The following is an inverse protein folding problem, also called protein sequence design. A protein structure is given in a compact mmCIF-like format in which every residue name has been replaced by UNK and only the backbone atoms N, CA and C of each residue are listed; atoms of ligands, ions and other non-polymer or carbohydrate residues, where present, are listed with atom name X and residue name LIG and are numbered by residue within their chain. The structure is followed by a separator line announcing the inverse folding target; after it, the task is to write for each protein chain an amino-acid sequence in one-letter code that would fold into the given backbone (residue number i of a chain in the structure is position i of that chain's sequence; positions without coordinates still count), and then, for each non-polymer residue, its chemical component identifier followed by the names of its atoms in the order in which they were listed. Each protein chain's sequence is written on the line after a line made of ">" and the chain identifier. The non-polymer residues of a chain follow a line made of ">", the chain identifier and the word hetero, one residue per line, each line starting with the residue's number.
data_IF_206271088313
#
_entry.id   IF_206271088313
#
_cell.length_a   1.000
_cell.length_b   1.000
_cell.length_c   1.000
_cell.angle_alpha   90.00
_cell.angle_beta   90.00
_cell.angle_gamma   90.00
#
_symmetry.space_group_name_H-M   'P 1'
#
loop_
_entity.id
_entity.type
_entity.pdbx_description
1 polymer ?
#
# COMPACT_ATOMS: atom_id res chain seq x y z
N UNK A 1 26.08 7.55 101.63
CA UNK A 1 24.80 7.41 100.91
C UNK A 1 25.03 6.87 99.73
N UNK A 2 24.46 5.82 99.21
CA UNK A 2 24.65 4.92 98.05
C UNK A 2 23.58 5.57 96.77
N UNK A 3 23.89 5.03 95.54
CA UNK A 3 23.46 4.55 94.48
C UNK A 3 22.32 5.63 93.09
N UNK A 4 22.44 5.34 92.42
CA UNK A 4 21.74 4.72 91.10
C UNK A 4 21.54 5.37 90.08
N UNK A 5 22.29 5.41 88.65
CA UNK A 5 21.73 4.53 87.35
C UNK A 5 20.74 5.43 86.96
N UNK A 6 21.07 5.56 85.37
CA UNK A 6 19.91 4.92 84.25
C UNK A 6 20.30 5.33 83.51
N UNK A 7 20.35 4.11 82.15
CA UNK A 7 21.23 3.71 80.58
C UNK A 7 19.43 4.44 79.91
N UNK A 8 19.90 5.36 78.96
CA UNK A 8 18.89 5.06 77.93
C UNK A 8 19.69 4.38 76.54
N UNK A 9 19.79 3.59 75.64
CA UNK A 9 19.89 2.80 75.07
C UNK A 9 19.23 3.51 73.35
N UNK A 10 19.59 3.95 72.07
CA UNK A 10 19.33 4.11 70.95
C UNK A 10 20.07 3.07 70.47
N UNK A 11 18.63 2.12 69.23
CA UNK A 11 19.28 1.22 68.64
C UNK A 11 18.94 2.50 66.88
N UNK A 12 19.96 2.03 66.23
CA UNK A 12 20.32 2.79 65.16
C UNK A 12 19.64 1.80 64.14
N UNK A 13 18.45 2.09 63.68
CA UNK A 13 17.71 1.09 62.86
C UNK A 13 18.53 1.29 61.68
N UNK A 14 18.65 -0.38 60.77
CA UNK A 14 19.20 -0.52 59.47
C UNK A 14 17.92 0.47 58.50
N UNK A 15 18.47 1.50 58.11
CA UNK A 15 18.37 1.44 56.46
C UNK A 15 18.39 0.46 55.19
N UNK A 16 17.42 -0.11 55.05
CA UNK A 16 17.12 -0.82 54.00
C UNK A 16 17.19 0.12 52.64
N UNK A 17 17.74 0.37 52.03
CA UNK A 17 17.63 0.70 50.64
C UNK A 17 17.52 -0.10 49.91
N UNK A 18 16.40 -0.23 49.39
CA UNK A 18 15.60 -1.03 47.97
C UNK A 18 16.36 0.24 47.09
N UNK A 19 17.17 -0.77 46.43
CA UNK A 19 17.59 -0.60 45.62
C UNK A 19 16.35 -0.99 44.52
N UNK A 20 15.25 -0.14 43.67
CA UNK A 20 14.42 -0.60 43.04
C UNK A 20 15.29 -0.39 41.70
N UNK A 21 15.29 -1.69 41.28
CA UNK A 21 15.84 -2.03 39.70
C UNK A 21 15.07 -0.28 38.90
N UNK A 22 15.09 0.44 38.66
CA UNK A 22 14.55 1.21 37.41
C UNK A 22 14.70 0.28 35.94
N UNK A 23 13.76 -0.26 36.00
CA UNK A 23 13.23 -1.44 34.62
C UNK A 23 13.33 -0.12 33.63
N UNK A 24 14.57 -0.03 32.87
CA UNK A 24 15.01 0.88 31.60
C UNK A 24 13.89 0.69 30.72
N UNK A 25 12.59 1.57 31.24
CA UNK A 25 11.72 2.13 29.90
C UNK A 25 12.30 1.75 28.64
N UNK A 26 12.45 0.76 27.72
CA UNK A 26 12.96 0.42 26.49
C UNK A 26 11.81 1.75 25.72
N UNK A 27 12.41 3.19 25.13
CA UNK A 27 11.47 3.83 24.94
C UNK A 27 10.52 3.11 23.92
N UNK A 28 9.27 3.72 23.88
CA UNK A 28 8.43 2.94 22.62
C UNK A 28 9.50 3.06 21.90
N UNK A 29 9.62 1.55 20.86
CA UNK A 29 10.14 1.69 19.52
C UNK A 29 9.68 2.88 18.88
N UNK A 30 9.96 3.85 18.08
CA UNK A 30 9.32 5.23 17.46
C UNK A 30 8.95 3.86 16.17
N UNK A 31 7.77 4.31 15.63
CA UNK A 31 7.13 3.15 14.73
C UNK A 31 7.58 3.78 13.48
N UNK A 32 7.45 3.33 12.04
CA UNK A 32 8.39 2.88 11.03
C UNK A 32 7.83 4.63 10.24
N UNK A 33 6.95 5.23 10.89
CA UNK A 33 6.85 6.64 10.53
C UNK A 33 7.63 7.34 10.67
N UNK A 34 8.12 7.80 12.28
CA UNK A 34 8.98 8.43 12.27
C UNK A 34 10.67 8.44 11.59
N UNK A 35 11.13 6.94 10.96
CA UNK A 35 11.96 6.27 10.52
C UNK A 35 12.02 7.45 8.78
N UNK A 36 10.88 6.92 8.55
CA UNK A 36 10.19 7.11 6.90
C UNK A 36 10.07 8.77 7.00
N UNK A 37 10.04 9.19 7.87
CA UNK A 37 9.87 11.27 7.73
C UNK A 37 11.36 11.56 7.78
N UNK A 38 12.00 11.13 8.70
CA UNK A 38 13.40 11.51 8.76
C UNK A 38 14.33 10.90 7.46
N UNK A 39 14.26 10.02 6.64
CA UNK A 39 14.41 9.71 5.10
C UNK A 39 13.60 10.33 4.57
N UNK A 40 12.71 11.30 4.46
CA UNK A 40 11.67 11.89 3.50
C UNK A 40 11.06 10.80 3.04
N UNK A 41 11.09 9.60 3.14
CA UNK A 41 10.54 8.18 2.41
C UNK A 41 8.44 8.65 2.42
N UNK A 42 7.71 8.24 1.40
CA UNK A 42 6.43 8.54 1.53
C UNK A 42 6.66 6.58 2.07
N UNK A 43 6.18 5.96 3.39
CA UNK A 43 5.49 4.79 3.73
C UNK A 43 3.69 4.80 3.75
N UNK A 44 3.20 3.62 3.51
CA UNK A 44 1.88 4.18 3.51
C UNK A 44 0.86 2.62 4.24
N UNK A 45 -0.09 3.08 4.19
CA UNK A 45 -0.87 1.53 4.16
C UNK A 45 -2.12 2.27 3.67
N UNK A 46 -3.12 0.76 3.18
CA UNK A 46 -4.25 1.51 2.89
C UNK A 46 -5.50 0.80 4.23
N UNK A 47 -6.17 2.03 4.45
CA UNK A 47 -6.91 2.80 5.45
C UNK A 47 -8.74 2.13 4.81
N UNK A 48 -9.33 2.29 6.10
CA UNK A 48 -10.68 1.57 5.47
C UNK A 48 -11.13 2.84 6.98
N UNK A 49 -12.76 3.11 7.40
CA UNK A 49 -13.16 4.53 7.20
C UNK A 49 -13.64 3.35 9.26
N UNK A 50 -13.58 2.17 9.06
CA UNK A 50 -13.79 1.40 10.35
C UNK A 50 -12.53 1.39 11.11
N UNK A 51 -11.01 1.93 10.85
CA UNK A 51 -9.83 1.79 11.44
C UNK A 51 -9.94 3.19 11.74
N UNK A 52 -10.45 4.12 10.98
CA UNK A 52 -10.55 5.73 11.44
C UNK A 52 -10.86 5.87 12.29
N UNK A 53 -12.37 5.27 12.78
CA UNK A 53 -13.08 5.07 14.05
C UNK A 53 -13.15 4.65 15.24
N UNK A 54 -12.13 3.52 14.74
CA UNK A 54 -10.79 3.09 16.01
C UNK A 54 -10.18 3.46 16.44
N UNK A 55 -10.04 3.90 18.26
CA UNK A 55 -9.00 4.55 18.50
C UNK A 55 -7.54 3.92 18.80
N UNK A 56 -7.66 2.44 19.05
CA UNK A 56 -6.44 1.56 18.85
C UNK A 56 -6.16 0.99 17.57
N UNK A 57 -6.88 0.67 16.55
CA UNK A 57 -6.62 0.71 15.34
C UNK A 57 -5.88 2.26 14.48
N UNK A 58 -6.47 3.17 14.48
CA UNK A 58 -5.90 4.49 14.31
C UNK A 58 -4.65 4.90 14.96
N UNK A 59 -4.11 4.37 16.24
CA UNK A 59 -2.83 4.78 16.78
C UNK A 59 -1.98 3.91 16.17
N UNK A 60 -1.93 3.05 15.22
CA UNK A 60 -1.09 1.81 14.80
C UNK A 60 -0.81 2.53 13.61
N UNK A 61 -1.95 3.13 12.60
CA UNK A 61 -1.68 3.88 11.66
C UNK A 61 -0.90 5.15 11.72
N UNK A 62 -1.03 5.94 12.74
CA UNK A 62 -0.31 7.12 13.37
C UNK A 62 0.89 6.80 13.54
N UNK A 63 1.32 5.91 13.78
CA UNK A 63 2.55 5.54 14.68
C UNK A 63 3.57 5.03 13.43
N UNK A 64 3.26 4.53 12.63
CA UNK A 64 3.96 3.41 11.70
C UNK A 64 3.67 4.29 9.98
N UNK A 65 2.95 5.46 9.76
CA UNK A 65 2.77 5.54 8.57
C UNK A 65 2.54 7.29 8.28
N UNK A 66 3.34 7.43 7.45
CA UNK A 66 3.02 9.23 6.70
C UNK A 66 2.44 9.37 5.78
N UNK A 67 1.78 7.89 5.08
CA UNK A 67 0.64 8.36 3.45
C UNK A 67 -0.69 7.23 4.14
N UNK A 68 -1.73 7.20 3.44
CA UNK A 68 -2.69 6.61 3.80
C UNK A 68 -3.05 6.33 2.26
N UNK A 69 -4.37 5.47 1.68
CA UNK A 69 -4.32 4.98 0.90
C UNK A 69 -5.71 4.78 0.77
N UNK A 70 -7.18 4.69 0.70
CA UNK A 70 -8.48 4.68 0.53
C UNK A 70 -8.41 3.40 -0.06
N UNK A 71 -8.57 2.30 0.97
CA UNK A 71 -8.70 0.84 0.21
C UNK A 71 -9.51 0.78 -1.14
N UNK A 72 -10.90 1.18 -0.71
CA UNK A 72 -12.24 1.13 -1.66
C UNK A 72 -12.84 2.35 -2.02
N UNK A 73 -12.83 3.34 -0.86
CA UNK A 73 -13.78 4.44 -1.12
C UNK A 73 -13.39 5.65 -2.05
N UNK A 74 -12.55 5.39 -3.02
CA UNK A 74 -12.11 6.29 -3.95
C UNK A 74 -12.55 5.92 -6.10
N UNK A 75 -12.80 3.82 -5.08
CA UNK A 75 -12.97 3.03 -6.54
C UNK A 75 -14.56 3.45 -7.32
N UNK A 76 -14.37 3.62 -8.36
CA UNK A 76 -15.84 4.21 -9.06
C UNK A 76 -17.11 3.79 -8.64
N UNK A 77 -17.22 1.95 -8.00
CA UNK A 77 -18.33 1.20 -7.30
C UNK A 77 -18.24 2.48 -5.75
N UNK A 78 -17.80 3.09 -5.67
CA UNK A 78 -17.92 3.80 -4.13
C UNK A 78 -18.42 5.14 -4.86
N UNK A 79 -17.28 5.93 -5.13
CA UNK A 79 -17.93 7.13 -5.68
C UNK A 79 -18.79 7.48 -6.60
N UNK A 80 -19.42 7.03 -7.29
CA UNK A 80 -20.54 7.22 -9.01
C UNK A 80 -21.14 5.83 -8.87
N UNK A 81 -22.13 5.51 -7.99
CA UNK A 81 -23.23 4.09 -8.06
C UNK A 81 -23.71 4.13 -9.28
N UNK A 82 -24.59 5.80 -9.56
CA UNK A 82 -25.53 5.81 -9.97
C UNK A 82 -25.08 7.14 -11.06
N UNK A 83 -25.30 6.95 -12.36
CA UNK A 83 -24.49 8.30 -13.52
C UNK A 83 -24.85 9.62 -12.84
N UNK A 84 -23.77 10.43 -12.78
CA UNK A 84 -23.61 11.54 -12.76
C UNK A 84 -23.99 11.63 -10.90
N UNK A 85 -24.02 10.93 -10.27
CA UNK A 85 -24.66 10.55 -8.95
C UNK A 85 -23.35 10.37 -7.61
N UNK A 86 -22.76 11.48 -7.01
CA UNK A 86 -21.81 10.79 -6.41
C UNK A 86 -21.71 11.31 -5.31
N UNK A 87 -20.91 10.24 -4.66
CA UNK A 87 -21.16 10.10 -2.72
C UNK A 87 -19.11 9.85 -2.64
N UNK A 88 -18.74 10.83 -1.34
CA UNK A 88 -17.56 11.21 -1.29
C UNK A 88 -17.26 11.01 0.12
N UNK A 89 -18.64 10.88 0.92
CA UNK A 89 -18.32 10.44 2.59
C UNK A 89 -17.76 9.66 3.21
N UNK A 90 -17.54 8.33 2.74
CA UNK A 90 -16.62 7.52 3.71
C UNK A 90 -14.87 7.87 3.05
N UNK A 91 -14.30 8.23 1.82
CA UNK A 91 -13.16 8.72 1.65
C UNK A 91 -12.87 10.36 1.86
N UNK A 92 -14.35 11.31 1.87
CA UNK A 92 -14.04 12.47 2.63
C UNK A 92 -12.88 12.28 4.60
N UNK A 93 -13.86 11.41 5.14
CA UNK A 93 -13.78 10.89 6.38
C UNK A 93 -12.04 10.36 6.12
N UNK A 94 -11.16 9.43 5.60
CA UNK A 94 -10.03 9.15 5.72
C UNK A 94 -9.58 10.42 4.85
N UNK A 95 -9.74 11.26 3.82
CA UNK A 95 -9.01 12.29 3.82
C UNK A 95 -8.82 13.43 5.02
N UNK A 96 -9.89 13.31 5.49
CA UNK A 96 -9.51 14.32 6.88
C UNK A 96 -9.10 14.18 7.90
N UNK A 97 -8.79 12.50 8.14
CA UNK A 97 -8.35 11.70 9.09
C UNK A 97 -6.58 11.64 8.84
N UNK A 98 -6.29 11.80 7.34
CA UNK A 98 -5.35 12.07 6.83
C UNK A 98 -4.34 13.50 7.50
N UNK A 99 -5.06 14.48 6.83
CA UNK A 99 -5.27 16.04 7.34
C UNK A 99 -4.86 16.24 8.96
N UNK A 100 -5.92 15.37 9.79
CA UNK A 100 -5.74 15.82 10.75
C UNK A 100 -4.27 15.01 11.59
N UNK A 101 -3.56 14.14 10.77
CA UNK A 101 -2.42 13.59 11.41
C UNK A 101 -1.40 14.23 10.68
N UNK A 102 -1.47 14.84 9.46
CA UNK A 102 -0.29 15.15 8.57
C UNK A 102 0.38 14.12 7.59
N UNK A 103 -0.58 13.54 7.09
CA UNK A 103 -0.40 12.20 6.28
C UNK A 103 -0.62 12.85 4.61
N UNK A 104 -0.28 12.13 4.10
CA UNK A 104 -0.34 12.26 2.37
C UNK A 104 -1.17 11.51 2.16
N UNK A 105 -2.05 11.65 1.32
CA UNK A 105 -2.88 10.55 0.49
C UNK A 105 -2.85 10.20 -0.92
N UNK A 106 -2.94 8.97 -1.00
CA UNK A 106 -2.94 8.23 -1.75
C UNK A 106 -3.81 7.99 -2.73
N UNK A 107 -4.41 8.00 -4.08
CA UNK A 107 -5.60 8.41 -4.72
C UNK A 107 -5.78 6.48 -5.23
N UNK A 108 -6.56 5.92 -5.07
CA UNK A 108 -6.73 4.49 -5.79
C UNK A 108 -8.32 4.21 -5.50
N UNK A 109 -8.83 4.27 -7.28
CA UNK A 109 -8.23 4.11 -8.00
C UNK A 109 -9.59 5.04 -9.21
N UNK A 110 -9.11 5.60 -10.45
CA UNK A 110 -9.85 6.04 -11.12
C UNK A 110 -10.51 5.36 -12.63
N UNK A 111 -9.47 4.42 -12.99
CA UNK A 111 -10.19 3.61 -13.89
C UNK A 111 -9.78 1.83 -13.13
N UNK A 112 -10.55 1.46 -13.49
CA UNK A 112 -10.44 -0.51 -13.29
C UNK A 112 -11.43 -0.64 -13.93
N UNK A 113 -11.15 -2.69 -14.43
CA UNK A 113 -12.36 -3.07 -15.14
C UNK A 113 -13.24 -3.54 -14.08
N UNK A 114 -13.57 -3.51 -12.53
CA UNK A 114 -14.19 -3.74 -11.94
C UNK A 114 -14.76 -2.29 -11.73
N UNK A 115 -16.28 -1.87 -12.62
CA UNK A 115 -16.61 -0.79 -12.50
C UNK A 115 -18.28 -0.97 -11.91
N UNK A 116 -18.97 0.29 -11.82
CA UNK A 116 -20.80 -0.19 -11.80
C UNK A 116 -21.29 -0.48 -12.78
N UNK A 117 -22.06 -1.24 -13.31
CA UNK A 117 -22.79 -2.27 -13.59
C UNK A 117 -23.36 -1.29 -14.85
N UNK A 118 -23.62 -0.26 -14.75
CA UNK A 118 -24.14 1.37 -15.16
C UNK A 118 -22.93 1.24 -16.37
N UNK A 119 -21.87 1.57 -16.06
CA UNK A 119 -20.23 1.76 -16.85
C UNK A 119 -20.42 0.35 -17.92
N UNK A 120 -20.59 -0.96 -17.19
CA UNK A 120 -20.33 -2.26 -17.78
C UNK A 120 -21.57 -2.29 -18.90
N UNK A 121 -22.73 -1.71 -18.57
CA UNK A 121 -23.56 -1.71 -19.86
C UNK A 121 -23.70 -0.86 -21.09
N UNK A 122 -22.63 0.02 -21.14
CA UNK A 122 -22.59 0.65 -22.21
C UNK A 122 -22.01 0.28 -23.24
N UNK A 123 -22.66 0.83 -24.18
CA UNK A 123 -22.54 -0.36 -25.37
C UNK A 123 -21.81 1.06 -26.58
N UNK A 124 -21.31 2.14 -26.42
CA UNK A 124 -21.01 2.98 -27.88
C UNK A 124 -19.85 3.79 -27.01
N UNK A 125 -19.17 4.08 -27.63
CA UNK A 125 -17.62 4.76 -27.57
C UNK A 125 -17.98 6.13 -26.89
N UNK A 126 -18.82 7.02 -27.41
CA UNK A 126 -19.21 8.67 -27.24
C UNK A 126 -19.89 8.17 -25.71
N UNK A 127 -20.55 7.44 -25.53
CA UNK A 127 -21.05 7.61 -23.84
C UNK A 127 -19.83 7.30 -22.99
N UNK A 128 -19.29 6.08 -23.38
CA UNK A 128 -18.06 5.45 -22.29
C UNK A 128 -17.27 6.68 -22.37
N UNK A 129 -16.83 7.18 -22.95
CA UNK A 129 -15.69 8.27 -22.83
C UNK A 129 -16.44 9.66 -22.54
N UNK A 130 -17.59 9.54 -22.52
CA UNK A 130 -17.97 11.06 -21.71
C UNK A 130 -18.44 10.82 -20.18
N UNK A 131 -18.67 9.55 -19.79
CA UNK A 131 -18.42 8.79 -18.39
C UNK A 131 -17.69 8.88 -17.75
N UNK A 132 -15.96 8.67 -18.48
CA UNK A 132 -14.98 8.19 -18.14
C UNK A 132 -14.59 9.73 -17.74
N UNK A 133 -14.31 10.74 -18.48
CA UNK A 133 -14.24 12.06 -18.63
C UNK A 133 -14.86 13.10 -17.51
N UNK A 134 -16.18 12.82 -17.44
CA UNK A 134 -16.90 12.94 -15.96
C UNK A 134 -16.51 12.68 -14.65
N UNK A 135 -16.32 10.98 -14.65
CA UNK A 135 -16.36 10.77 -13.30
C UNK A 135 -14.63 11.27 -13.22
N UNK A 136 -13.44 10.90 -13.83
CA UNK A 136 -12.14 11.57 -13.36
C UNK A 136 -12.12 12.81 -13.08
N UNK A 137 -12.69 13.90 -14.21
CA UNK A 137 -12.45 14.68 -13.17
C UNK A 137 -13.22 15.62 -12.29
N UNK A 138 -14.31 15.22 -12.23
CA UNK A 138 -15.18 15.22 -10.41
C UNK A 138 -14.46 14.80 -9.76
N UNK A 139 -13.69 13.42 -9.29
CA UNK A 139 -12.73 12.44 -8.28
C UNK A 139 -11.33 13.58 -8.40
N UNK A 140 -10.76 13.76 -9.24
CA UNK A 140 -10.31 14.43 -9.13
C UNK A 140 -9.96 15.97 -8.75
N UNK A 141 -11.05 16.49 -9.29
CA UNK A 141 -11.11 17.88 -9.15
C UNK A 141 -11.66 17.96 -7.52
N UNK A 142 -11.86 17.29 -6.86
CA UNK A 142 -12.34 17.25 -5.33
C UNK A 142 -11.25 17.11 -4.62
N UNK A 143 -10.07 16.42 -4.78
CA UNK A 143 -9.30 16.13 -4.04
C UNK A 143 -8.41 16.88 -4.43
N UNK A 144 -7.97 18.14 -5.56
CA UNK A 144 -7.03 18.48 -6.17
C UNK A 144 -5.51 19.19 -5.34
N UNK A 145 -5.98 19.17 -3.84
CA UNK A 145 -5.47 20.16 -3.05
C UNK A 145 -5.14 18.93 -1.60
N UNK A 146 -5.46 17.52 -1.81
CA UNK A 146 -5.52 16.58 -0.93
C UNK A 146 -4.94 15.45 -1.16
N UNK A 147 -4.83 14.80 -2.31
CA UNK A 147 -4.06 13.91 -3.33
C UNK A 147 -3.53 14.21 -3.90
N UNK A 148 -2.12 13.98 -3.96
CA UNK A 148 -0.57 14.33 -4.54
C UNK A 148 -0.98 13.01 -5.78
N UNK A 149 -0.29 11.97 -5.56
CA UNK A 149 -0.60 10.58 -5.97
C UNK A 149 -1.85 10.41 -6.99
N UNK A 150 -2.35 9.72 -7.74
CA UNK A 150 -2.89 8.85 -8.53
C UNK A 150 -2.87 7.52 -9.03
N UNK A 151 -3.28 6.46 -9.04
CA UNK A 151 -3.86 5.45 -9.66
C UNK A 151 -5.16 5.80 -10.85
N UNK A 152 -4.58 6.14 -12.00
CA UNK A 152 -5.14 6.37 -13.06
C UNK A 152 -5.45 5.24 -13.97
N UNK A 153 -5.23 4.52 -13.87
CA UNK A 153 -5.57 3.14 -14.27
C UNK A 153 -4.94 1.78 -13.44
N UNK A 154 -5.76 1.32 -13.23
CA UNK A 154 -5.40 0.24 -12.79
C UNK A 154 -5.56 -1.31 -13.43
N UNK A 155 -4.60 -2.34 -13.10
CA UNK A 155 -4.65 -3.65 -13.35
C UNK A 155 -4.83 -3.45 -15.34
N UNK A 156 -4.24 -2.96 -16.37
CA UNK A 156 -4.69 -3.02 -17.67
C UNK A 156 -4.38 -4.51 -18.20
N UNK A 157 -3.68 -4.99 -17.40
CA UNK A 157 -3.97 -6.76 -18.30
C UNK A 157 -4.30 -7.45 -17.88
N UNK A 158 -4.61 -8.61 -17.70
CA UNK A 158 -5.20 -10.35 -17.40
C UNK A 158 -4.31 -10.49 -16.05
N UNK A 159 -4.72 -10.94 -15.60
CA UNK A 159 -4.42 -11.47 -14.18
C UNK A 159 -3.03 -12.31 -14.10
N UNK A 160 -2.73 -13.53 -14.91
CA UNK A 160 -1.87 -14.23 -15.23
C UNK A 160 -1.48 -14.53 -16.35
N UNK A 161 -2.16 -13.73 -17.54
CA UNK A 161 -1.56 -14.13 -18.73
C UNK A 161 -0.56 -12.18 -18.78
N UNK A 162 0.27 -11.85 -20.21
CA UNK A 162 0.20 -10.30 -20.28
C UNK A 162 -0.38 -9.61 -21.27
N UNK A 163 -1.68 -10.51 -21.52
CA UNK A 163 -2.45 -9.61 -22.41
C UNK A 163 -3.29 -8.59 -21.64
N UNK A 164 -3.83 -7.44 -22.80
CA UNK A 164 -4.70 -6.50 -22.41
C UNK A 164 -6.08 -7.31 -22.43
N UNK A 165 -6.62 -6.62 -20.96
CA UNK A 165 -7.76 -6.96 -20.03
C UNK A 165 -8.88 -7.03 -21.55
N UNK A 166 -10.03 -7.45 -21.25
CA UNK A 166 -11.24 -7.74 -22.00
C UNK A 166 -12.44 -6.86 -20.78
N UNK A 167 -11.56 -5.32 -21.15
CA UNK A 167 -12.77 -4.43 -20.29
C UNK A 167 -13.82 -3.75 -20.90
N UNK A 168 -14.58 -2.89 -20.74
CA UNK A 168 -15.69 -2.17 -21.51
C UNK A 168 -15.01 -0.74 -22.01
N UNK A 169 -14.04 -0.33 -21.66
CA UNK A 169 -12.96 0.88 -21.75
C UNK A 169 -12.62 0.01 -23.12
N UNK A 170 -11.88 -1.11 -23.07
CA UNK A 170 -10.77 -1.23 -24.26
C UNK A 170 -11.76 -1.97 -25.42
N UNK A 171 -12.88 -2.39 -25.21
CA UNK A 171 -13.65 -2.77 -26.23
C UNK A 171 -14.51 -1.73 -26.97
N UNK A 172 -14.65 -0.59 -25.97
CA UNK A 172 -15.49 0.44 -26.90
C UNK A 172 -14.29 1.77 -27.50
N UNK A 173 -13.17 1.97 -27.25
CA UNK A 173 -11.95 2.91 -27.09
C UNK A 173 -10.81 2.42 -27.60
N UNK A 174 -10.61 0.76 -27.52
CA UNK A 174 -9.49 0.27 -27.56
C UNK A 174 -8.50 0.93 -26.68
N UNK A 175 -6.75 0.47 -27.14
CA UNK A 175 -6.06 0.13 -26.14
C UNK A 175 -5.61 1.53 -26.31
N UNK A 176 -6.34 2.73 -26.61
CA UNK A 176 -6.07 4.24 -26.39
C UNK A 176 -7.02 4.73 -25.27
N UNK A 177 -8.06 4.01 -24.82
CA UNK A 177 -8.49 4.36 -23.17
C UNK A 177 -7.38 4.58 -21.71
N UNK A 178 -5.94 4.03 -22.34
CA UNK A 178 -5.18 4.21 -21.35
C UNK A 178 -4.96 5.24 -20.85
N UNK A 179 -4.14 6.12 -22.25
CA UNK A 179 -3.73 7.49 -22.74
C UNK A 179 -4.86 8.70 -22.56
N UNK A 180 -5.69 8.40 -22.79
CA UNK A 180 -7.25 9.59 -22.42
C UNK A 180 -7.42 9.57 -21.28
N UNK A 181 -7.16 8.41 -20.12
CA UNK A 181 -7.59 8.84 -18.59
C UNK A 181 -6.20 9.57 -18.11
N UNK A 182 -5.37 9.21 -18.15
CA UNK A 182 -4.01 10.04 -18.00
C UNK A 182 -4.47 11.69 -18.24
N UNK A 183 -4.56 11.81 -19.87
CA UNK A 183 -4.74 13.45 -20.06
C UNK A 183 -5.80 13.52 -19.23
N UNK A 184 -7.15 13.24 -19.64
CA UNK A 184 -8.01 13.86 -18.20
C UNK A 184 -8.03 13.75 -16.99
N UNK A 185 -6.83 12.87 -16.55
CA UNK A 185 -6.59 13.22 -15.18
C UNK A 185 -5.54 14.47 -14.47
N UNK A 186 -4.80 14.81 -15.82
CA UNK A 186 -3.86 15.49 -15.53
C UNK A 186 -4.70 17.00 -16.22
N UNK A 187 -5.49 17.16 -16.80
CA UNK A 187 -6.78 18.54 -16.96
C UNK A 187 -6.99 18.41 -15.50
N UNK A 188 -7.40 17.44 -14.86
CA UNK A 188 -8.17 18.07 -14.03
C UNK A 188 -7.25 18.64 -12.49
N UNK A 189 -6.19 17.59 -12.37
CA UNK A 189 -4.61 18.08 -11.34
C UNK A 189 -3.77 17.80 -12.25
N UNK A 190 -3.50 18.91 -12.81
CA UNK A 190 -1.39 18.95 -13.51
C UNK A 190 -0.20 18.48 -12.42
N UNK A 191 -0.76 19.06 -11.38
CA UNK A 191 0.50 18.86 -9.99
C UNK A 191 0.37 17.29 -9.46
N UNK A 192 -0.83 16.62 -9.72
CA UNK A 192 -0.66 15.13 -9.47
C UNK A 192 0.56 13.95 -10.08
N UNK A 193 1.30 13.40 -9.02
CA UNK A 193 1.30 12.21 -10.14
C UNK A 193 1.17 11.15 -10.28
N UNK A 194 0.54 10.84 -11.68
CA UNK A 194 -0.63 9.89 -12.31
C UNK A 194 0.43 8.41 -12.71
N UNK A 195 -0.25 7.93 -12.28
CA UNK A 195 0.22 6.26 -11.94
C UNK A 195 -0.35 5.47 -13.03
N UNK A 196 0.65 4.33 -13.34
CA UNK A 196 0.25 3.05 -14.14
C UNK A 196 0.20 1.94 -13.25
N UNK A 197 -0.95 1.10 -12.29
CA UNK A 197 -0.95 -0.15 -11.65
C UNK A 197 -0.93 -1.11 -12.09
N UNK A 198 -0.37 -2.36 -11.97
CA UNK A 198 -0.60 -3.53 -12.17
C UNK A 198 0.23 -4.64 -11.23
N UNK A 199 -0.20 -5.77 -11.25
CA UNK A 199 -0.18 -6.88 -10.33
C UNK A 199 1.13 -7.64 -10.99
N UNK A 200 1.92 -8.23 -10.40
CA UNK A 200 2.60 -9.79 -10.36
C UNK A 200 4.04 -8.95 -10.97
N UNK A 201 4.28 -7.94 -11.45
CA UNK A 201 5.90 -7.06 -11.77
C UNK A 201 6.97 -7.43 -11.34
N UNK A 202 6.53 -8.19 -9.77
CA UNK A 202 8.36 -8.21 -9.14
C UNK A 202 8.47 -9.17 -8.51
N UNK A 203 7.17 -10.49 -9.50
CA UNK A 203 7.41 -11.93 -9.16
C UNK A 203 8.35 -13.05 -10.23
N UNK A 204 9.03 -13.76 -9.98
CA UNK A 204 10.02 -15.17 -11.07
C UNK A 204 8.41 -15.30 -11.55
N UNK A 205 8.61 -15.25 -13.27
CA UNK A 205 7.34 -16.17 -13.52
C UNK A 205 8.64 -15.54 -15.06
N UNK A 206 8.16 -16.62 -16.66
CA UNK A 206 8.30 -16.70 -17.82
C UNK A 206 6.86 -15.44 -17.52
N UNK A 207 5.74 -15.70 -17.60
CA UNK A 207 4.67 -15.05 -17.55
C UNK A 207 5.16 -13.43 -16.99
N UNK A 208 5.81 -13.45 -15.84
CA UNK A 208 5.14 -11.95 -15.38
C UNK A 208 6.97 -11.53 -15.91
N UNK A 209 7.73 -11.91 -16.55
CA UNK A 209 8.76 -11.26 -17.68
C UNK A 209 8.17 -10.51 -18.30
N UNK A 210 6.87 -11.49 -19.59
CA UNK A 210 5.99 -11.32 -20.16
C UNK A 210 5.02 -10.25 -20.11
N UNK A 211 4.50 -9.99 -18.64
CA UNK A 211 3.83 -8.54 -17.91
C UNK A 211 4.75 -7.71 -18.12
N UNK A 212 5.88 -7.68 -17.43
CA UNK A 212 6.84 -6.84 -17.26
C UNK A 212 7.36 -5.93 -18.93
N UNK A 213 7.59 -6.79 -19.44
CA UNK A 213 7.98 -6.09 -21.11
C UNK A 213 6.14 -5.67 -22.04
N UNK A 214 5.20 -6.18 -21.86
CA UNK A 214 4.18 -5.50 -21.83
C UNK A 214 3.72 -3.75 -21.71
N UNK A 215 3.92 -4.15 -20.17
CA UNK A 215 3.88 -2.73 -19.55
C UNK A 215 5.17 -1.55 -19.71
N UNK A 216 6.37 -1.88 -20.17
CA UNK A 216 7.13 -1.34 -20.52
C UNK A 216 7.04 -0.80 -21.96
N UNK A 217 6.16 -1.44 -22.98
CA UNK A 217 5.72 -1.30 -23.78
C UNK A 217 4.51 0.31 -24.12
N UNK A 218 3.54 -0.08 -23.23
CA UNK A 218 2.67 0.63 -23.03
C UNK A 218 3.71 2.65 -22.04
N UNK A 219 4.00 2.20 -21.42
CA UNK A 219 4.51 2.98 -20.62
C UNK A 219 5.68 4.16 -21.98
N UNK A 220 6.46 2.98 -22.78
CA UNK A 220 7.34 3.95 -23.81
C UNK A 220 6.23 4.62 -24.90
N UNK A 221 4.81 3.84 -25.62
CA UNK A 221 4.40 4.66 -25.97
C UNK A 221 3.50 5.99 -25.52
N UNK A 222 3.25 5.89 -24.42
CA UNK A 222 2.76 7.05 -23.13
C UNK A 222 3.34 8.41 -23.26
N UNK A 223 5.16 7.54 -22.89
CA UNK A 223 5.51 8.66 -23.12
C UNK A 223 6.03 9.20 -24.18
N UNK A 224 6.07 8.48 -25.95
CA UNK A 224 6.37 9.11 -27.19
C UNK A 224 5.46 9.54 -27.59
N UNK A 225 3.93 9.66 -26.82
CA UNK A 225 3.20 10.72 -26.90
C UNK A 225 3.09 11.54 -26.17
N UNK A 226 3.92 11.86 -25.20
CA UNK A 226 4.21 13.20 -24.43
C UNK A 226 2.53 12.73 -23.60
N UNK A 227 2.22 11.86 -23.16
CA UNK A 227 1.25 11.48 -21.96
C UNK A 227 2.04 11.78 -20.89
N UNK A 228 1.33 12.75 -19.65
CA UNK A 228 1.42 12.75 -18.62
C UNK A 228 1.45 11.37 -17.14
N UNK A 229 2.73 10.55 -17.87
CA UNK A 229 3.15 9.76 -16.89
C UNK A 229 3.87 10.12 -15.92
N UNK A 230 3.68 9.71 -14.88
CA UNK A 230 4.87 9.86 -13.80
C UNK A 230 5.10 8.78 -13.11
N UNK A 231 4.46 7.69 -12.65
CA UNK A 231 5.03 6.32 -12.75
C UNK A 231 4.63 5.15 -13.01
N UNK A 232 4.98 3.98 -12.68
CA UNK A 232 4.35 2.93 -12.52
C UNK A 232 4.20 2.10 -10.79
N UNK A 233 2.88 1.47 -10.43
CA UNK A 233 2.88 1.31 -9.40
C UNK A 233 2.67 -0.36 -9.24
N UNK A 234 4.12 -0.88 -8.28
CA UNK A 234 3.93 -2.38 -8.10
C UNK A 234 2.65 -2.85 -6.60
N UNK A 235 2.10 -3.92 -7.39
CA UNK A 235 1.13 -3.89 -6.18
C UNK A 235 1.80 -4.69 -5.25
N UNK A 236 2.45 -5.78 -5.65
CA UNK A 236 3.67 -6.60 -4.66
C UNK A 236 2.60 -7.41 -3.93
N UNK A 237 1.33 -8.19 -3.96
CA UNK A 237 0.65 -8.83 -3.18
C UNK A 237 1.58 -10.39 -3.34
N UNK A 238 1.92 -11.13 -2.69
CA UNK A 238 2.34 -12.39 -2.26
C UNK A 238 2.03 -13.14 -1.81
N UNK A 239 2.25 -14.52 -2.36
CA UNK A 239 1.54 -15.62 -2.08
C UNK A 239 3.16 -16.80 -1.39
N UNK A 240 3.45 -16.49 -0.59
CA UNK A 240 4.47 -17.45 0.37
C UNK A 240 3.94 -18.99 -0.22
N UNK A 241 5.38 -19.62 -0.66
CA UNK A 241 4.75 -21.43 -1.08
C UNK A 241 4.49 -21.09 -2.49
N UNK A 242 3.89 -19.83 -3.54
CA UNK A 242 3.42 -20.20 -4.84
C UNK A 242 4.50 -19.24 -5.27
N UNK A 243 4.75 -17.97 -4.96
CA UNK A 243 5.48 -17.01 -5.71
C UNK A 243 6.89 -16.71 -4.67
N UNK A 244 7.62 -16.22 -6.08
CA UNK A 244 9.16 -15.79 -5.70
C UNK A 244 9.39 -14.34 -5.89
N UNK A 245 10.03 -13.78 -5.29
CA UNK A 245 10.68 -12.49 -5.89
C UNK A 245 11.30 -12.70 -7.53
N UNK A 246 11.50 -12.10 -8.29
CA UNK A 246 12.55 -11.76 -9.22
C UNK A 246 13.95 -10.75 -9.16
N UNK A 247 14.29 -10.44 -7.99
CA UNK A 247 15.65 -9.14 -8.19
C UNK A 247 15.68 -8.85 -9.17
N UNK A 248 16.62 -9.96 -10.17
CA UNK A 248 17.12 -9.39 -11.75
C UNK A 248 15.62 -8.84 -12.65
N UNK A 249 14.51 -9.49 -13.26
CA UNK A 249 13.86 -9.06 -13.38
C UNK A 249 12.68 -7.87 -13.25
N UNK A 250 12.37 -7.43 -11.96
CA UNK A 250 12.23 -6.70 -11.31
C UNK A 250 13.23 -5.19 -11.40
N UNK A 251 14.63 -5.67 -11.30
CA UNK A 251 15.77 -4.46 -11.08
C UNK A 251 15.55 -4.30 -12.67
N UNK A 252 15.26 -4.47 -13.81
CA UNK A 252 15.96 -4.46 -14.73
C UNK A 252 14.49 -3.59 -15.30
N UNK A 253 13.31 -4.13 -14.66
CA UNK A 253 12.17 -3.11 -14.73
C UNK A 253 12.08 -1.94 -14.60
N UNK A 254 12.35 -1.82 -13.37
CA UNK A 254 12.81 -0.52 -12.69
C UNK A 254 13.59 0.59 -13.11
N UNK A 255 14.70 -0.15 -13.48
CA UNK A 255 15.61 0.61 -14.34
C UNK A 255 15.69 1.35 -15.66
N UNK A 256 15.03 -0.07 -16.44
CA UNK A 256 14.38 0.77 -17.57
C UNK A 256 12.75 1.75 -17.39
N UNK A 257 12.52 1.81 -16.68
CA UNK A 257 11.17 2.75 -16.15
C UNK A 257 12.32 3.90 -15.75
N UNK A 258 12.95 3.66 -15.01
CA UNK A 258 13.94 5.14 -14.36
C UNK A 258 14.46 6.15 -15.85
N UNK A 259 15.60 5.21 -16.91
CA UNK A 259 15.56 5.62 -17.66
C UNK A 259 14.83 6.38 -18.73
N UNK A 260 13.90 5.61 -19.02
CA UNK A 260 11.98 6.89 -19.21
C UNK A 260 11.59 7.79 -18.46
N UNK A 261 12.70 8.03 -17.31
CA UNK A 261 12.43 9.24 -16.32
C UNK A 261 10.63 9.07 -15.62
N UNK A 262 10.28 7.67 -15.69
CA UNK A 262 9.28 7.29 -14.86
C UNK A 262 9.61 6.84 -13.73
N UNK A 263 9.16 6.86 -12.59
CA UNK A 263 9.04 6.29 -11.02
C UNK A 263 8.58 5.26 -10.80
N UNK A 264 8.47 4.39 -9.82
CA UNK A 264 7.96 3.39 -9.53
C UNK A 264 7.43 3.78 -7.98
N UNK A 265 6.25 2.79 -7.74
CA UNK A 265 5.46 2.80 -6.10
C UNK A 265 5.65 1.42 -5.79
N UNK A 266 5.70 1.09 -4.68
CA UNK A 266 5.25 -0.14 -4.09
C UNK A 266 4.09 0.39 -3.79
N UNK A 267 2.76 -0.36 -4.17
CA UNK A 267 1.50 -0.02 -3.67
C UNK A 267 0.76 -0.75 -2.91
N UNK A 268 0.87 -2.04 -3.00
CA UNK A 268 0.02 -2.43 -2.25
C UNK A 268 0.16 -4.16 -1.41
N UNK A 269 1.71 -3.97 -0.67
CA UNK A 269 2.08 -4.81 -0.06
C UNK A 269 1.91 -5.64 0.60
N UNK A 270 1.24 -6.98 0.60
CA UNK A 270 1.35 -8.10 1.10
C UNK A 270 1.48 -9.47 0.86
N UNK A 271 1.58 -10.27 1.93
CA UNK A 271 1.44 -11.76 1.85
C UNK A 271 0.59 -12.46 2.36
N UNK A 272 -0.22 -13.67 1.62
CA UNK A 272 -1.57 -14.52 1.54
C UNK A 272 -0.46 -15.91 2.18
N UNK A 273 -0.69 -16.16 3.53
CA UNK A 273 0.24 -17.72 4.54
C UNK A 273 -0.91 -18.47 3.68
N UNK A 274 -2.24 -18.52 3.34
CA UNK A 274 -2.80 -19.61 2.72
C UNK A 274 -2.34 -21.14 2.10
N UNK A 275 -1.80 -20.32 1.32
CA UNK A 275 -0.39 -20.87 0.36
C UNK A 275 0.96 -22.30 0.60
N UNK A 276 0.91 -21.94 2.16
CA UNK A 276 2.15 -22.24 2.80
C UNK A 276 1.97 -23.87 2.68
N UNK A 277 0.68 -24.38 2.89
CA UNK A 277 0.42 -26.07 3.22
C UNK A 277 0.33 -26.31 1.38
N UNK A 278 0.53 -25.87 0.48
CA UNK A 278 0.29 -26.20 -1.27
C UNK A 278 1.59 -26.79 -1.65
N UNK A 279 2.74 -26.04 -1.07
CA UNK A 279 3.93 -26.74 -1.23
C UNK A 279 4.99 -27.75 0.13
N UNK A 280 5.22 -28.98 -0.09
CA UNK A 280 5.82 -29.95 0.38
C UNK A 280 7.24 -29.74 0.88
N UNK A 281 8.13 -29.13 0.31
CA UNK A 281 9.03 -28.65 0.09
C UNK A 281 9.56 -27.22 -0.13
N UNK A 282 8.55 -26.78 1.02
CA UNK A 282 8.68 -25.33 1.72
C UNK A 282 9.82 -24.61 2.41
N UNK A 283 10.28 -23.80 1.76
CA UNK A 283 11.73 -23.44 2.79
C UNK A 283 11.11 -22.62 3.72
N UNK A 284 11.38 -22.22 4.98
CA UNK A 284 10.78 -21.69 5.48
C UNK A 284 10.44 -19.71 5.01
N UNK A 285 9.52 -19.57 5.26
CA UNK A 285 8.99 -18.29 4.32
C UNK A 285 9.49 -16.70 5.39
N UNK A 286 10.43 -16.14 4.88
CA UNK A 286 10.84 -14.99 5.75
C UNK A 286 10.14 -13.69 4.97
N UNK A 287 9.05 -13.06 5.43
CA UNK A 287 8.59 -11.85 5.58
C UNK A 287 9.48 -10.67 5.51
N UNK A 288 10.53 -10.80 6.27
CA UNK A 288 11.08 -10.14 6.09
C UNK A 288 11.98 -9.33 5.01
N UNK A 289 12.55 -10.76 4.54
CA UNK A 289 12.60 -10.68 3.18
C UNK A 289 11.89 -10.28 2.01
N UNK A 290 10.93 -10.59 2.05
CA UNK A 290 9.98 -10.65 1.05
C UNK A 290 9.22 -8.98 1.04
N UNK A 291 8.87 -8.53 2.24
CA UNK A 291 8.95 -6.84 2.36
C UNK A 291 9.92 -6.19 2.09
N UNK A 292 11.04 -6.37 2.76
CA UNK A 292 12.51 -5.64 2.81
C UNK A 292 12.89 -5.45 1.56
N UNK A 293 12.75 -6.51 0.30
CA UNK A 293 13.80 -7.09 -1.04
C UNK A 293 13.06 -6.07 -1.76
N UNK A 294 11.47 -5.96 -1.66
CA UNK A 294 11.04 -5.82 -3.24
C UNK A 294 11.12 -4.04 -2.77
N UNK A 295 11.10 -3.92 -1.20
CA UNK A 295 11.21 -2.20 -1.21
C UNK A 295 12.65 -1.68 -1.70
N UNK A 296 13.95 -2.34 -1.34
CA UNK A 296 15.41 -2.00 -1.36
C UNK A 296 15.49 -2.28 -2.68
N UNK A 297 15.22 -3.17 -3.60
CA UNK A 297 15.42 -3.52 -5.35
C UNK A 297 14.71 -2.35 -5.78
N UNK A 298 13.49 -1.64 -6.03
CA UNK A 298 12.94 -0.80 -6.39
C UNK A 298 13.84 0.71 -5.68
N UNK A 299 13.89 0.33 -4.82
CA UNK A 299 15.17 1.90 -4.14
C UNK A 299 16.14 1.88 -4.86
N UNK A 300 16.74 0.88 -4.91
CA UNK A 300 18.68 0.72 -5.42
C UNK A 300 18.02 0.96 -7.37
N UNK A 301 17.40 0.01 -8.17
CA UNK A 301 17.48 -0.02 -9.09
C UNK A 301 16.27 0.81 -10.10
N UNK A 302 15.66 1.53 -9.46
CA UNK A 302 14.92 2.34 -9.54
C UNK A 302 14.87 4.00 -9.13
N UNK A 303 13.87 4.70 -9.75
CA UNK A 303 13.35 5.85 -8.68
C UNK A 303 12.16 5.59 -7.81
N UNK A 304 12.47 5.08 -6.89
CA UNK A 304 11.40 4.60 -5.66
C UNK A 304 11.00 5.77 -5.06
N UNK A 305 9.16 6.03 -5.92
CA UNK A 305 8.56 7.75 -4.66
C UNK A 305 7.82 6.90 -3.56
N UNK A 306 7.98 5.77 -3.36
CA UNK A 306 7.30 5.43 -1.77
C UNK A 306 6.30 3.79 -2.23
N UNK A 307 6.34 3.49 -0.52
CA UNK A 307 6.03 2.32 -0.61
C UNK A 307 4.34 2.08 0.31
N UNK A 308 3.73 1.72 0.13
CA UNK A 308 2.24 1.08 0.52
C UNK A 308 2.16 -0.31 0.92
N UNK A 309 1.59 -0.65 2.12
CA UNK A 309 1.26 -1.84 2.38
C UNK A 309 -0.12 -2.16 2.28
N UNK A 310 -0.60 -3.49 1.80
CA UNK A 310 -2.33 -3.14 1.62
C UNK A 310 -3.04 -3.32 3.25
N UNK A 311 -2.68 -3.14 4.56
CA UNK A 311 -3.53 -3.51 5.93
C UNK A 311 -2.26 -3.05 7.30
N UNK A 312 -2.61 -2.73 7.92
CA UNK A 312 -1.22 -2.78 9.23
C UNK A 312 -1.59 -3.89 9.93
N UNK A 313 -2.80 -4.43 10.82
CA UNK A 313 -3.04 -4.97 11.89
C UNK A 313 -3.57 -6.18 11.33
N UNK A 314 -3.91 -7.54 10.92
CA UNK A 314 -4.35 -8.61 10.78
C UNK A 314 -5.84 -8.81 11.58
N UNK A 315 -5.26 -8.31 13.35
CA UNK A 315 -6.97 -7.76 13.93
C UNK A 315 -7.71 -7.32 13.16
N UNK A 316 -7.48 -6.39 12.34
CA UNK A 316 -8.91 -5.85 11.56
C UNK A 316 -8.90 -5.76 10.54
N UNK A 317 -7.82 -7.07 9.54
CA UNK A 317 -7.89 -6.95 8.65
C UNK A 317 -9.07 -7.93 8.21
N UNK A 318 -9.96 -7.92 6.93
CA UNK A 318 -10.97 -8.84 6.05
C UNK A 318 -10.82 -10.07 6.29
N UNK A 319 -11.22 -10.93 6.15
CA UNK A 319 -10.50 -12.81 5.55
C UNK A 319 -10.40 -12.77 4.01
N UNK A 320 -9.18 -12.93 4.13
CA UNK A 320 -8.94 -12.95 2.64
C UNK A 320 -9.97 -14.43 1.87
N UNK A 321 -10.24 -13.28 0.98
CA UNK A 321 -11.62 -13.69 0.04
C UNK A 321 -11.57 -15.04 -0.48
N UNK A 322 -13.07 -16.04 -0.13
CA UNK A 322 -13.18 -17.41 -0.91
C UNK A 322 -12.32 -18.14 -0.65
N UNK A 323 -11.93 -18.89 0.89
CA UNK A 323 -11.71 -19.83 1.06
C UNK A 323 -12.56 -20.23 2.79
N UNK A 324 -13.49 -21.52 2.54
CA UNK A 324 -13.93 -22.43 3.61
C UNK A 324 -13.34 -23.71 3.96
N UNK A 325 -12.18 -23.19 3.63
CA UNK A 325 -10.92 -24.73 3.87
C UNK A 325 -10.22 -24.22 5.31
N UNK A 326 -10.86 -25.65 6.08
CA UNK A 326 -10.45 -25.57 7.89
C UNK A 326 -8.75 -25.79 7.84
N UNK A 327 -8.18 -26.01 6.48
CA UNK A 327 -7.12 -26.65 6.79
C UNK A 327 -5.53 -25.40 6.18
N UNK A 328 -6.17 -24.32 5.93
CA UNK A 328 -5.66 -23.03 5.80
C UNK A 328 -4.41 -23.06 6.66
N UNK A 329 -2.92 -22.93 6.82
CA UNK A 329 -2.31 -22.51 7.49
C UNK A 329 -2.57 -20.86 8.03
N UNK A 330 -3.40 -20.22 7.50
CA UNK A 330 -3.96 -18.71 8.06
C UNK A 330 -5.41 -18.48 7.19
N UNK A 331 -6.21 -17.30 7.72
CA UNK A 331 -7.32 -16.93 7.41
C UNK A 331 -7.09 -15.65 6.49
N UNK A 332 -6.02 -14.52 7.37
CA UNK A 332 -6.22 -13.60 6.71
C UNK A 332 -4.69 -13.20 5.91
N UNK A 333 -4.43 -11.75 5.24
CA UNK A 333 -3.37 -11.35 4.79
C UNK A 333 -2.44 -11.21 6.09
N UNK A 334 -1.55 -11.18 5.48
CA UNK A 334 0.17 -10.88 6.50
C UNK A 334 0.20 -9.70 6.44
N UNK A 335 0.63 -8.83 7.40
CA UNK A 335 1.23 -7.30 7.20
C UNK A 335 2.06 -7.51 8.33
N UNK A 336 2.19 -5.91 8.96
CA UNK A 336 2.79 -5.71 9.51
C UNK A 336 2.97 -6.14 10.93
N UNK A 337 1.32 -6.54 11.66
CA UNK A 337 1.23 -6.78 12.64
C UNK A 337 -0.04 -8.26 12.53
N UNK A 338 0.46 -9.06 13.35
CA UNK A 338 -0.39 -10.47 13.48
C UNK A 338 -1.74 -10.39 14.51
N UNK A 339 -2.67 -11.02 14.54
CA UNK A 339 -4.12 -11.04 15.42
C UNK A 339 -4.13 -10.52 16.68
N UNK A 340 -2.90 -10.28 17.49
CA UNK A 340 -2.24 -9.64 18.84
C UNK A 340 -2.26 -8.35 18.80
N UNK A 341 -1.77 -8.03 17.45
CA UNK A 341 -0.99 -6.47 17.21
C UNK A 341 0.45 -6.52 17.75
N UNK A 342 0.91 -8.02 17.75
CA UNK A 342 2.84 -7.60 17.86
C UNK A 342 3.11 -7.73 16.37
N UNK A 343 4.20 -6.70 17.14
CA UNK A 343 4.85 -6.89 15.31
C UNK A 343 5.40 -8.04 14.64
N UNK A 344 5.28 -8.15 13.54
CA UNK A 344 5.64 -9.21 12.60
C UNK A 344 7.22 -8.93 12.08
N UNK A 345 7.87 -10.34 11.47
CA UNK A 345 9.35 -9.92 10.82
C UNK A 345 9.35 -8.84 9.87
N UNK A 346 7.82 -8.85 8.63
CA UNK A 346 7.62 -7.78 8.10
C UNK A 346 8.36 -6.24 8.33
N UNK A 347 7.99 -5.62 9.45
CA UNK A 347 8.33 -4.44 9.95
C UNK A 347 10.26 -4.53 10.39
N UNK A 348 10.73 -5.96 10.74
CA UNK A 348 12.17 -5.88 10.18
C UNK A 348 12.57 -5.60 9.45
N UNK A 349 12.26 -6.11 7.83
CA UNK A 349 12.49 -6.38 6.62
C UNK A 349 11.82 -4.33 6.10
N UNK A 350 10.94 -4.13 6.57
CA UNK A 350 10.98 -2.90 5.79
C UNK A 350 11.68 -1.81 6.48
N UNK A 351 11.66 -1.63 8.03
CA UNK A 351 12.59 -1.26 8.89
C UNK A 351 14.04 -1.01 8.14
N UNK A 352 14.74 -2.21 7.89
CA UNK A 352 16.54 -1.99 6.97
C UNK A 352 15.98 -1.98 5.97
N UNK A 353 15.02 -1.64 5.14
CA UNK A 353 14.79 -1.38 3.83
C UNK A 353 14.80 0.04 3.83
N UNK A 354 14.11 0.90 4.68
CA UNK A 354 14.23 2.35 4.72
C UNK A 354 15.26 3.05 5.21
N UNK A 355 15.48 2.17 6.42
CA UNK A 355 17.33 2.25 6.67
C UNK A 355 18.78 2.53 5.82
N UNK A 356 18.12 1.78 4.79
CA UNK A 356 19.41 1.56 4.02
C UNK A 356 19.30 3.03 2.73
N UNK A 357 18.14 3.72 2.25
CA UNK A 357 17.73 4.78 1.43
C UNK A 357 18.67 6.02 1.62
#
# INVERSE_FOLDING_TARGET
>A
MNRRRFLASVPLALLYARAGQALAQVPPSAGLRALADRKSFRFGSAIDPEDVGNPIASQIYTDNVNSVTPRNQLKWNATEKMPGVFSFGPADQIVAFARKNNMRVYGHTLVWYRTPDWVSAITDAATIRAAMNRHIKQVVARYKKSIDAWDVVNEPLEYDVPDLRNCVFRRLLGDDYIRMSFDMAHEANPDAMLVLNETHLEKKSEVFEQKRARILKIVENLVARKTPIGAVGLQSHFRPGLDRIDPEGMGRFCATLKDMGVGVFITELDASCHFLNRDKSSTPVSYAEIFGDVITIAAERGDLKGATVWGMSEKYGGLDEKDTNPGAACTKRVNLYDENNDPRSSVDGIKRAIEAM
#
